data_IF_218842082869
#
_entry.id   IF_218842082869
#
_cell.length_a   1.000
_cell.length_b   1.000
_cell.length_c   1.000
_cell.angle_alpha   90.00
_cell.angle_beta   90.00
_cell.angle_gamma   90.00
#
_symmetry.space_group_name_H-M   'P 1'
#
loop_
_entity.id
_entity.type
_entity.pdbx_description
1 polymer ?
#
# COMPACT_ATOMS: atom_id res chain seq x y z
N UNK A 1 18.04 -1.74 -8.28
CA UNK A 1 16.78 -0.84 -7.68
C UNK A 1 16.00 -1.49 -7.33
N UNK A 2 15.16 -1.11 -6.41
CA UNK A 2 13.84 -2.13 -6.21
C UNK A 2 12.87 -2.06 -6.70
N UNK A 3 12.12 -2.71 -7.11
CA UNK A 3 10.94 -3.17 -7.84
C UNK A 3 9.59 -2.76 -6.87
N UNK A 4 8.56 -1.76 -7.24
CA UNK A 4 7.19 -1.93 -6.44
C UNK A 4 6.50 -2.54 -7.49
N UNK A 5 5.68 -3.16 -7.12
CA UNK A 5 3.73 -3.46 -7.96
C UNK A 5 3.19 -2.64 -7.52
N UNK A 6 1.81 -2.12 -8.15
CA UNK A 6 0.60 -2.02 -7.79
C UNK A 6 -0.10 -2.72 -8.62
N UNK A 7 -0.93 -3.70 -8.00
CA UNK A 7 -1.78 -4.31 -8.77
C UNK A 7 -2.89 -3.99 -8.10
N UNK A 8 -3.83 -3.33 -9.04
CA UNK A 8 -5.57 -2.31 -8.30
C UNK A 8 -6.42 -3.03 -9.28
N UNK A 9 -7.75 -2.97 -8.82
CA UNK A 9 -8.78 -2.74 -10.21
C UNK A 9 -9.66 -1.91 -10.03
N UNK A 10 -10.29 -1.88 -11.57
CA UNK A 10 -10.60 -0.59 -11.86
C UNK A 10 -9.79 0.34 -12.50
N UNK A 11 -10.20 1.37 -13.38
CA UNK A 11 -9.54 1.94 -13.76
C UNK A 11 -9.86 4.06 -13.81
N UNK A 12 -8.48 4.02 -13.54
CA UNK A 12 -8.50 5.64 -12.94
C UNK A 12 -8.94 6.58 -13.93
N UNK A 13 -10.00 7.62 -14.27
CA UNK A 13 -10.52 8.34 -15.17
C UNK A 13 -10.32 9.49 -15.09
N UNK A 14 -10.46 9.99 -13.66
CA UNK A 14 -10.13 11.52 -12.97
C UNK A 14 -8.76 11.99 -13.27
N UNK A 15 -8.42 12.94 -14.39
CA UNK A 15 -7.23 13.70 -14.08
C UNK A 15 -6.49 13.90 -12.77
N UNK A 16 -7.16 14.30 -11.94
CA UNK A 16 -6.47 14.64 -10.47
C UNK A 16 -5.71 13.86 -10.05
N UNK A 17 -6.71 12.37 -9.48
CA UNK A 17 -5.69 11.13 -9.39
C UNK A 17 -4.62 11.07 -10.20
N UNK A 18 -4.46 11.02 -11.68
CA UNK A 18 -3.48 10.58 -12.38
C UNK A 18 -2.52 11.18 -12.09
N UNK A 19 -2.62 12.93 -12.03
CA UNK A 19 -1.53 13.96 -11.67
C UNK A 19 -0.80 13.58 -10.34
N UNK A 20 -1.88 13.24 -9.36
CA UNK A 20 -1.10 13.47 -8.03
C UNK A 20 -0.35 12.01 -7.84
N UNK A 21 -0.74 10.67 -8.98
CA UNK A 21 0.32 9.49 -9.19
C UNK A 21 1.48 9.72 -10.24
N UNK A 22 1.40 10.54 -10.76
CA UNK A 22 2.51 10.89 -11.63
C UNK A 22 3.62 11.44 -10.84
N UNK A 23 3.04 12.68 -10.19
CA UNK A 23 4.30 13.22 -9.42
C UNK A 23 4.58 12.31 -8.26
N UNK A 24 3.81 11.77 -7.52
CA UNK A 24 4.22 10.70 -6.42
C UNK A 24 5.34 9.94 -7.50
N UNK A 25 5.25 9.21 -9.20
CA UNK A 25 5.63 8.17 -9.18
C UNK A 25 7.64 8.44 -10.10
N UNK A 26 7.34 10.44 -10.46
CA UNK A 26 8.19 10.87 -10.65
C UNK A 26 9.25 11.09 -9.48
N UNK A 27 8.58 11.58 -7.86
CA UNK A 27 9.56 11.16 -6.74
C UNK A 27 10.26 10.19 -6.43
N UNK A 28 9.01 8.95 -6.48
CA UNK A 28 9.72 7.85 -6.49
C UNK A 28 10.96 7.23 -7.21
N UNK A 29 11.22 7.36 -8.84
CA UNK A 29 11.96 7.24 -9.44
C UNK A 29 13.54 6.70 -9.22
N UNK A 30 14.15 7.79 -7.83
CA UNK A 30 14.89 7.79 -7.27
C UNK A 30 15.69 6.50 -6.19
N UNK A 31 14.18 6.26 -6.02
CA UNK A 31 14.34 5.13 -5.16
C UNK A 31 13.87 3.64 -5.91
N UNK A 32 12.63 3.88 -6.15
CA UNK A 32 12.19 2.55 -6.64
C UNK A 32 11.73 2.73 -7.75
N UNK A 33 11.29 1.54 -8.85
CA UNK A 33 10.91 1.53 -10.25
C UNK A 33 9.18 1.12 -9.47
N UNK A 34 8.60 2.02 -9.59
CA UNK A 34 6.55 1.78 -9.65
C UNK A 34 6.27 1.54 -11.16
N UNK A 35 5.76 0.09 -11.15
CA UNK A 35 4.45 -0.11 -11.87
C UNK A 35 3.66 -0.40 -11.29
N UNK A 36 2.35 -0.02 -11.92
CA UNK A 36 1.19 0.03 -11.50
C UNK A 36 0.37 -0.96 -12.73
N UNK A 37 -0.14 -1.74 -12.11
CA UNK A 37 -0.86 -2.86 -12.87
C UNK A 37 -2.44 -2.64 -13.13
N UNK A 38 -3.33 -1.70 -13.79
CA UNK A 38 -4.93 -1.83 -13.63
C UNK A 38 -5.67 -3.05 -14.13
N UNK A 39 -6.07 -3.77 -13.26
CA UNK A 39 -7.38 -4.76 -13.88
C UNK A 39 -8.17 -4.02 -14.39
N UNK A 40 -9.24 -4.85 -15.04
CA UNK A 40 -10.67 -4.47 -15.31
C UNK A 40 -11.77 -5.35 -14.36
N UNK A 41 -12.33 -4.43 -13.30
CA UNK A 41 -13.19 -5.01 -12.42
C UNK A 41 -14.39 -5.18 -13.06
N UNK A 42 -15.20 -6.16 -12.16
CA UNK A 42 -16.21 -7.06 -12.71
C UNK A 42 -17.25 -5.75 -12.23
N UNK A 43 -18.63 -5.57 -13.01
CA UNK A 43 -19.83 -5.58 -12.67
C UNK A 43 -20.26 -5.73 -11.50
N UNK A 44 -20.22 -4.56 -10.42
CA UNK A 44 -21.30 -5.02 -9.14
C UNK A 44 -22.09 -4.20 -8.93
N UNK A 45 -23.35 -4.77 -9.30
CA UNK A 45 -24.89 -3.84 -9.46
C UNK A 45 -25.56 -3.90 -7.48
N UNK A 46 -25.95 -2.82 -7.36
CA UNK A 46 -26.23 -2.66 -5.95
C UNK A 46 -27.07 -3.82 -5.11
N UNK A 47 -27.77 -4.64 -6.13
CA UNK A 47 -28.87 -5.77 -5.65
C UNK A 47 -28.01 -7.31 -6.16
N UNK A 48 -26.74 -7.45 -5.74
CA UNK A 48 -26.23 -8.75 -6.17
C UNK A 48 -26.98 -9.52 -4.85
N UNK A 49 -27.18 -10.50 -5.26
CA UNK A 49 -26.54 -11.72 -4.49
C UNK A 49 -25.24 -12.00 -3.64
N UNK A 50 -25.48 -12.25 -2.29
CA UNK A 50 -24.13 -13.01 -1.42
C UNK A 50 -23.35 -13.91 -2.59
N UNK A 51 -23.90 -14.65 -3.18
CA UNK A 51 -23.26 -15.85 -4.06
C UNK A 51 -22.51 -15.15 -5.14
N UNK A 52 -23.34 -13.93 -6.12
CA UNK A 52 -22.80 -13.47 -6.87
C UNK A 52 -21.79 -12.49 -6.60
N UNK A 53 -21.64 -12.21 -5.17
CA UNK A 53 -20.65 -11.26 -4.93
C UNK A 53 -19.60 -11.89 -4.61
N UNK A 54 -19.40 -13.02 -3.90
CA UNK A 54 -18.54 -14.33 -4.06
C UNK A 54 -18.09 -14.27 -5.26
N UNK A 55 -18.68 -14.77 -6.17
CA UNK A 55 -18.48 -15.09 -7.67
C UNK A 55 -17.33 -14.09 -8.27
N UNK A 56 -18.35 -12.54 -7.96
CA UNK A 56 -17.51 -11.00 -8.75
C UNK A 56 -15.61 -11.27 -7.93
N UNK A 57 -16.01 -11.38 -6.46
CA UNK A 57 -14.63 -11.73 -6.13
C UNK A 57 -13.49 -12.40 -5.97
N UNK A 58 -13.82 -13.56 -6.51
CA UNK A 58 -13.45 -14.38 -7.13
C UNK A 58 -12.76 -14.74 -8.45
N UNK A 59 -13.33 -14.29 -9.36
CA UNK A 59 -12.69 -13.56 -10.77
C UNK A 59 -11.85 -12.61 -10.31
N UNK A 60 -12.23 -11.51 -9.81
CA UNK A 60 -11.65 -10.58 -9.92
C UNK A 60 -9.71 -10.97 -8.96
N UNK A 61 -10.51 -12.14 -8.07
CA UNK A 61 -8.98 -12.59 -7.55
C UNK A 61 -7.94 -13.33 -8.17
N UNK A 62 -8.38 -13.97 -9.52
CA UNK A 62 -7.99 -14.69 -10.16
C UNK A 62 -7.21 -14.25 -11.18
N UNK A 63 -7.81 -13.00 -11.66
CA UNK A 63 -7.28 -11.64 -12.62
C UNK A 63 -6.01 -11.28 -11.85
N UNK A 64 -5.79 -10.88 -10.50
CA UNK A 64 -5.31 -10.40 -9.78
C UNK A 64 -3.84 -11.24 -9.25
N UNK A 65 -4.05 -12.42 -9.34
CA UNK A 65 -2.73 -13.83 -8.61
C UNK A 65 -2.62 -14.01 -10.34
N UNK A 66 -3.09 -14.02 -11.49
CA UNK A 66 -2.37 -14.38 -12.77
C UNK A 66 -0.99 -12.82 -12.88
N UNK A 67 -0.72 -11.78 -12.24
CA UNK A 67 -0.13 -10.75 -12.23
C UNK A 67 0.55 -10.86 -11.19
N UNK A 68 0.69 -11.68 -10.20
CA UNK A 68 1.23 -11.43 -9.10
C UNK A 68 2.82 -12.73 -9.47
N UNK A 69 4.17 -11.90 -9.42
CA UNK A 69 4.95 -12.82 -9.72
C UNK A 69 5.69 -13.78 -8.67
N UNK A 70 5.99 -15.17 -8.90
CA UNK A 70 6.16 -15.96 -7.95
C UNK A 70 6.99 -15.52 -6.51
N UNK A 71 8.14 -15.18 -7.33
CA UNK A 71 8.98 -14.37 -6.19
C UNK A 71 8.52 -12.89 -5.32
N UNK A 72 7.47 -12.25 -5.96
CA UNK A 72 7.16 -10.99 -5.03
C UNK A 72 6.83 -11.78 -3.72
N UNK A 73 7.37 -10.67 -2.62
CA UNK A 73 6.59 -10.24 -1.50
C UNK A 73 5.45 -9.62 -1.73
N UNK A 74 4.39 -9.89 -1.30
CA UNK A 74 2.79 -9.76 -1.24
C UNK A 74 2.59 -9.26 -0.57
N UNK A 75 2.20 -7.80 -0.39
CA UNK A 75 1.16 -6.83 0.93
C UNK A 75 0.13 -7.11 0.08
N UNK A 76 -1.01 -7.32 0.58
CA UNK A 76 -2.73 -7.00 0.46
C UNK A 76 -2.61 -5.79 1.45
N UNK A 77 -3.49 -5.00 0.93
CA UNK A 77 -4.35 -4.08 1.80
C UNK A 77 -5.63 -4.46 2.04
N UNK A 78 -5.81 -4.40 3.32
CA UNK A 78 -7.21 -5.46 4.33
C UNK A 78 -7.45 -4.69 5.43
N UNK A 79 -8.61 -4.24 5.58
CA UNK A 79 -9.19 -3.52 6.14
C UNK A 79 -8.64 -4.65 8.23
N UNK A 80 -8.97 -5.77 7.99
CA UNK A 80 -8.47 -6.80 8.75
C UNK A 80 -6.60 -6.94 9.32
N UNK A 81 -6.01 -6.40 8.37
CA UNK A 81 -5.07 -6.28 8.25
C UNK A 81 -3.80 -5.53 9.74
N UNK A 82 -2.61 -5.55 9.85
CA UNK A 82 -1.85 -5.02 10.79
C UNK A 82 -2.24 -3.42 10.16
N UNK A 83 -2.20 -2.49 11.08
CA UNK A 83 -1.74 -0.90 11.02
C UNK A 83 -0.18 -0.79 11.65
N UNK A 84 0.23 0.06 10.95
CA UNK A 84 1.29 0.18 11.03
C UNK A 84 1.62 2.11 10.92
N UNK A 85 2.16 2.49 11.23
CA UNK A 85 2.33 4.25 11.55
C UNK A 85 3.22 4.27 10.06
N UNK A 86 3.76 5.91 9.33
CA UNK A 86 4.74 5.97 8.72
C UNK A 86 6.16 5.54 8.98
N UNK A 87 6.68 5.10 10.46
CA UNK A 87 7.65 4.85 10.85
C UNK A 87 7.99 3.62 11.11
N UNK A 88 6.73 2.53 11.11
CA UNK A 88 6.63 1.09 11.01
C UNK A 88 6.47 0.52 9.87
N UNK A 89 5.80 1.27 8.94
CA UNK A 89 6.02 0.88 7.27
C UNK A 89 7.05 1.12 6.72
N UNK A 90 8.20 2.32 6.80
CA UNK A 90 9.25 2.27 6.53
C UNK A 90 10.26 1.20 6.95
N UNK A 91 10.39 0.66 8.56
CA UNK A 91 11.23 -0.34 8.74
C UNK A 91 10.76 -1.42 8.20
N UNK A 92 9.28 -1.81 7.38
CA UNK A 92 9.10 -3.02 7.67
C UNK A 92 9.78 -2.74 5.94
N UNK A 93 9.36 -1.50 5.01
CA UNK A 93 10.15 -2.19 3.48
C UNK A 93 11.36 -2.18 3.87
N UNK A 94 12.28 -1.54 4.73
CA UNK A 94 13.88 -1.75 4.92
C UNK A 94 13.96 -2.97 5.06
N UNK A 95 13.43 -3.76 6.04
CA UNK A 95 13.60 -5.02 6.42
C UNK A 95 13.41 -5.71 5.12
N UNK A 96 12.18 -5.65 4.81
CA UNK A 96 12.13 -6.64 3.21
C UNK A 96 13.22 -6.72 2.06
N UNK A 97 14.11 -5.02 1.79
CA UNK A 97 15.22 -4.75 0.81
C UNK A 97 17.07 -5.32 1.82
N UNK A 98 16.41 -5.41 3.33
CA UNK A 98 17.55 -6.55 3.47
C UNK A 98 17.26 -7.59 3.79
N UNK A 99 16.12 -8.25 3.31
CA UNK A 99 16.25 -9.83 3.56
C UNK A 99 15.92 -10.42 1.82
N UNK A 100 16.78 -9.42 1.07
CA UNK A 100 16.67 -9.62 -0.45
C UNK A 100 15.47 -9.66 -1.71
N UNK A 101 14.45 -9.19 -0.68
CA UNK A 101 13.07 -8.84 -1.68
C UNK A 101 13.15 -7.70 -2.31
N UNK A 102 13.42 -8.21 -3.68
CA UNK A 102 13.80 -7.14 -4.55
C UNK A 102 12.00 -6.67 -5.21
N UNK A 103 11.40 -7.47 -4.93
CA UNK A 103 9.95 -7.45 -5.78
C UNK A 103 8.80 -7.39 -4.59
N UNK A 104 8.52 -6.02 -4.95
CA UNK A 104 7.11 -6.15 -3.90
C UNK A 104 6.26 -5.32 -4.16
N UNK A 105 5.09 -6.14 -4.40
CA UNK A 105 3.53 -6.11 -4.90
C UNK A 105 2.45 -6.02 -3.94
N UNK A 106 1.86 -4.30 -4.26
CA UNK A 106 0.64 -4.25 -3.18
C UNK A 106 -0.38 -4.56 -3.99
N UNK A 107 -1.37 -5.06 -2.97
CA UNK A 107 -2.31 -5.24 -4.06
C UNK A 107 -3.68 -4.65 -3.07
N UNK A 108 -4.71 -3.96 -4.21
CA UNK A 108 -5.85 -2.93 -3.59
C UNK A 108 -6.76 -3.76 -4.36
N UNK A 109 -7.91 -4.02 -3.29
CA UNK A 109 -9.13 -4.35 -3.71
C UNK A 109 -10.46 -3.97 -4.38
N UNK A 110 -11.30 -4.26 -5.01
CA UNK A 110 -12.06 -3.64 -5.77
C UNK A 110 -13.50 -3.43 -4.52
N UNK A 111 -14.90 -2.76 -4.73
CA UNK A 111 -15.49 -2.48 -4.29
C UNK A 111 -16.25 -3.55 -2.88
N UNK A 112 -15.95 -5.09 -3.45
CA UNK A 112 -16.24 -5.96 -2.69
C UNK A 112 -14.82 -6.78 -1.95
N UNK A 113 -13.78 -6.11 -1.72
CA UNK A 113 -13.27 -6.25 -1.24
C UNK A 113 -11.92 -7.48 -2.30
N UNK A 114 -11.18 -8.09 -1.41
CA UNK A 114 -9.79 -9.40 -1.49
C UNK A 114 -10.55 -10.53 -1.76
N UNK A 115 -10.61 -11.55 -2.78
CA UNK A 115 -10.74 -12.61 -2.43
C UNK A 115 -9.75 -13.48 -1.12
N UNK A 116 -10.75 -14.76 -0.54
CA UNK A 116 -9.52 -15.30 0.59
C UNK A 116 -8.00 -15.89 -0.54
N UNK A 117 -8.34 -16.62 -1.99
CA UNK A 117 -7.40 -16.79 -2.11
C UNK A 117 -6.10 -15.53 -2.47
N UNK A 118 -5.87 -14.59 -2.87
CA UNK A 118 -5.27 -13.52 -2.92
C UNK A 118 -5.07 -13.17 -1.54
N UNK A 119 -5.78 -13.49 -0.38
CA UNK A 119 -5.51 -12.76 1.19
C UNK A 119 -4.43 -13.92 1.63
N UNK A 120 -4.84 -15.36 1.17
CA UNK A 120 -3.93 -16.40 1.47
C UNK A 120 -2.47 -16.03 0.59
N UNK A 121 -2.46 -16.03 -0.96
CA UNK A 121 -1.36 -15.03 -1.15
C UNK A 121 -0.31 -14.71 -0.33
N UNK A 122 -0.85 -13.23 -0.31
CA UNK A 122 -0.43 -12.01 0.44
C UNK A 122 0.78 -13.18 1.59
N UNK A 123 1.78 -12.12 1.70
CA UNK A 123 2.69 -12.56 2.75
C UNK A 123 2.81 -11.60 4.24
N UNK A 124 1.65 -10.46 3.54
CA UNK A 124 1.39 -9.15 4.72
C UNK A 124 0.09 -8.92 4.51
N UNK A 125 -0.53 -8.38 5.95
CA UNK A 125 -2.17 -7.74 5.52
C UNK A 125 -1.81 -6.23 5.97
N UNK A 126 -2.01 -5.63 5.42
CA UNK A 126 -1.74 -4.02 5.81
C UNK A 126 -3.38 -3.56 6.04
N UNK A 127 -3.45 -2.64 6.69
CA UNK A 127 -4.40 -2.06 7.34
C UNK A 127 -3.53 -0.30 7.67
N UNK A 128 -4.73 0.38 6.50
CA UNK A 128 -4.44 2.11 6.97
C UNK A 128 -4.99 2.10 7.54
N UNK A 129 -6.55 1.63 8.52
CA UNK A 129 -7.36 2.04 9.20
C UNK A 129 -8.34 1.38 9.14
N UNK A 130 -9.67 1.26 9.80
CA UNK A 130 -10.51 0.96 10.14
C UNK A 130 -11.66 1.18 9.25
N UNK A 131 -11.65 2.31 8.75
CA UNK A 131 -12.39 3.51 8.13
C UNK A 131 -12.33 2.95 6.82
N UNK A 132 -13.11 2.83 5.96
CA UNK A 132 -13.20 1.83 4.08
C UNK A 132 -12.77 3.72 3.73
N UNK A 133 -11.96 3.68 2.84
CA UNK A 133 -11.58 4.58 1.81
C UNK A 133 -12.11 3.93 0.06
N UNK A 134 -11.94 5.06 -0.60
CA UNK A 134 -12.08 4.85 -2.48
C UNK A 134 -11.10 4.01 -2.60
N UNK A 135 -11.10 3.39 -3.42
CA UNK A 135 -9.60 2.31 -4.05
C UNK A 135 -9.17 3.52 -4.82
N UNK A 136 -9.58 4.09 -5.28
CA UNK A 136 -9.00 5.42 -6.51
C UNK A 136 -7.68 6.13 -5.68
N UNK A 137 -8.67 6.70 -4.30
CA UNK A 137 -7.89 7.89 -3.49
C UNK A 137 -7.02 7.05 -2.58
N UNK A 138 -6.82 5.63 -2.42
CA UNK A 138 -5.87 4.22 -1.48
C UNK A 138 -5.05 4.28 -2.45
N UNK A 139 -5.08 4.31 -3.57
CA UNK A 139 -4.03 4.28 -4.73
C UNK A 139 -2.60 5.53 -4.34
N UNK A 140 -3.81 6.80 -4.58
CA UNK A 140 -2.49 7.83 -3.66
C UNK A 140 -2.07 8.14 -3.08
N UNK A 141 -2.74 7.64 -1.33
CA UNK A 141 -1.89 7.43 -0.49
C UNK A 141 -1.39 6.39 -0.34
N UNK A 142 -1.39 5.25 -0.83
CA UNK A 142 -0.76 4.25 -1.10
C UNK A 142 1.07 4.39 -1.44
N UNK A 143 0.82 4.80 -2.70
CA UNK A 143 1.99 5.76 -3.17
C UNK A 143 3.08 6.95 -2.43
N UNK A 144 2.13 7.75 -1.92
CA UNK A 144 2.76 8.97 -0.87
C UNK A 144 3.74 7.89 0.45
N UNK A 145 2.68 7.25 0.89
CA UNK A 145 3.19 6.71 2.03
C UNK A 145 4.51 5.52 1.49
N UNK A 146 4.81 5.02 0.60
CA UNK A 146 5.71 4.05 0.06
C UNK A 146 6.91 5.32 -0.44
N UNK A 147 6.58 6.41 -0.52
CA UNK A 147 7.48 7.83 -1.00
C UNK A 147 8.17 7.74 0.09
N UNK A 148 7.48 7.89 1.15
CA UNK A 148 7.30 9.01 2.56
C UNK A 148 8.18 7.84 3.50
N UNK A 149 8.04 6.30 3.32
CA UNK A 149 9.10 5.22 3.75
C UNK A 149 10.75 5.26 3.29
N UNK A 150 10.65 5.50 1.78
CA UNK A 150 12.02 6.06 1.01
C UNK A 150 12.72 6.94 1.59
N UNK A 151 12.04 7.91 1.91
CA UNK A 151 12.79 9.33 2.90
C UNK A 151 12.90 9.03 4.12
N UNK A 152 12.40 8.04 4.58
CA UNK A 152 12.75 8.28 6.19
C UNK A 152 13.67 6.93 5.98
N UNK A 153 13.67 6.30 5.41
CA UNK A 153 14.95 4.80 5.35
C UNK A 153 16.02 5.88 4.66
N UNK A 154 16.23 6.80 3.92
CA UNK A 154 17.58 7.45 4.03
C UNK A 154 17.51 8.83 4.46
N UNK A 155 16.59 8.69 5.78
CA UNK A 155 16.91 10.03 6.58
C UNK A 155 16.56 11.58 5.68
N UNK A 156 16.29 11.46 5.05
CA UNK A 156 15.97 12.77 3.86
C UNK A 156 14.82 13.64 4.78
N UNK A 157 15.12 14.95 4.62
CA UNK A 157 13.95 15.87 5.49
C UNK A 157 12.24 15.87 5.09
N UNK A 158 11.56 14.91 4.91
CA UNK A 158 10.02 14.78 4.65
C UNK A 158 8.86 14.26 5.41
N UNK A 159 9.75 13.58 6.50
CA UNK A 159 8.72 13.57 8.19
C UNK A 159 9.00 14.33 8.90
N UNK A 160 8.85 15.48 9.19
CA UNK A 160 8.81 16.35 10.15
C UNK A 160 8.30 16.06 11.23
N UNK A 161 6.98 15.43 11.51
CA UNK A 161 6.62 15.06 12.84
C UNK A 161 7.15 13.88 13.78
N UNK A 162 8.08 13.50 13.51
CA UNK A 162 8.57 12.96 14.13
C UNK A 162 10.33 13.58 15.18
N UNK A 163 10.28 14.60 14.52
CA UNK A 163 11.19 15.21 15.12
C UNK A 163 10.93 15.76 16.33
N UNK A 164 9.51 16.55 16.32
CA UNK A 164 8.62 16.75 17.47
C UNK A 164 8.58 16.19 18.60
N UNK A 165 8.44 14.72 18.60
CA UNK A 165 8.12 13.65 19.29
C UNK A 165 9.62 13.57 19.81
N UNK A 166 10.66 13.27 19.68
CA UNK A 166 11.88 12.93 19.94
C UNK A 166 12.50 13.98 20.77
N UNK A 167 11.96 15.45 20.36
CA UNK A 167 12.29 16.89 20.95
C UNK A 167 11.53 16.90 22.46
N UNK A 168 10.11 16.37 22.26
CA UNK A 168 9.24 16.33 23.54
C UNK A 168 10.09 15.33 24.65
N UNK A 169 10.18 14.33 24.09
CA UNK A 169 10.59 13.03 25.05
C UNK A 169 12.08 13.52 25.67
N UNK A 170 12.62 14.07 25.04
CA UNK A 170 14.18 14.25 25.47
C UNK A 170 13.68 15.62 26.40
N UNK A 171 12.96 16.62 26.03
CA UNK A 171 12.61 17.77 26.92
C UNK A 171 12.30 17.13 28.54
N UNK A 172 11.27 15.99 28.43
CA UNK A 172 10.78 15.61 29.37
C UNK A 172 11.54 14.56 30.83
N UNK A 173 12.75 14.14 29.98
CA UNK A 173 13.62 13.30 30.97
C UNK A 173 14.82 13.62 31.16
N UNK A 174 14.34 15.12 31.15
CA UNK A 174 15.47 16.37 31.79
C UNK A 174 14.82 17.10 32.93
N UNK A 175 13.45 16.79 33.05
CA UNK A 175 12.68 17.54 33.84
C UNK A 175 12.71 16.15 35.10
N UNK A 176 12.94 15.34 34.95
CA UNK A 176 13.08 14.36 36.02
C UNK A 176 13.74 13.89 37.30
N UNK A 177 15.01 15.15 36.95
CA UNK A 177 16.40 14.89 38.02
C UNK A 177 16.59 16.39 38.15
N UNK A 178 15.95 17.52 38.68
CA UNK A 178 16.05 18.22 39.57
C UNK A 178 14.71 18.40 40.35
#
# INVERSE_FOLDING_TARGET
>A
MININLIVLGKIKESYFKDAINEYKKMLKSYADLSIFEIMDEPCPENLSEKDMERVKNTEGEKILSKIKDDAYVIALAIEGKSLDSLGFADKINNLMIDGHSNITFVIGGSLGLSDEVLQRANYKLSFSKMTFPHKLMRVILIEQIYRAFRIINNHPYHKWSLYEIKFTKSSFFLSRL
#
